data_IF_935735794702
#
_entry.id   IF_935735794702
#
_cell.length_a   1.000
_cell.length_b   1.000
_cell.length_c   1.000
_cell.angle_alpha   90.00
_cell.angle_beta   90.00
_cell.angle_gamma   90.00
#
_symmetry.space_group_name_H-M   'P 1'
#
loop_
_entity.id
_entity.type
_entity.pdbx_description
1 polymer ?
#
# COMPACT_ATOMS: atom_id res chain seq x y z
N UNK A 1 -14.43 22.17 -1.06
CA UNK A 1 -15.27 21.06 -0.30
C UNK A 1 -14.16 20.68 0.37
N UNK A 2 -13.92 20.57 1.73
CA UNK A 2 -13.16 19.54 2.27
C UNK A 2 -13.14 18.55 2.20
N UNK A 3 -12.70 17.83 1.38
CA UNK A 3 -12.69 16.61 1.01
C UNK A 3 -12.30 15.58 2.23
N UNK A 4 -12.81 14.75 3.05
CA UNK A 4 -12.75 14.37 4.67
C UNK A 4 -12.24 13.03 3.65
N UNK A 5 -10.40 13.40 3.88
CA UNK A 5 -9.47 12.56 3.99
C UNK A 5 -9.77 11.70 4.35
N UNK A 6 -10.32 10.19 4.31
CA UNK A 6 -10.23 9.09 4.97
C UNK A 6 -9.03 8.81 5.55
N UNK A 7 -8.76 8.66 7.00
CA UNK A 7 -7.65 8.50 7.47
C UNK A 7 -7.15 6.38 7.17
N UNK A 8 -6.37 6.23 6.16
CA UNK A 8 -6.33 5.17 5.53
C UNK A 8 -5.04 4.39 6.22
N UNK A 9 -5.61 3.72 7.88
CA UNK A 9 -4.82 3.19 8.62
C UNK A 9 -4.14 2.03 8.09
N UNK A 10 -2.72 1.78 7.74
CA UNK A 10 -1.92 0.95 8.04
C UNK A 10 -2.11 0.57 9.08
N UNK A 11 -1.61 -0.85 9.43
CA UNK A 11 -1.09 -1.60 10.39
C UNK A 11 0.32 -1.49 10.84
N UNK A 12 0.39 -1.28 12.37
CA UNK A 12 1.84 -1.01 12.65
C UNK A 12 2.74 -2.06 12.01
N UNK A 13 2.60 -3.29 11.26
CA UNK A 13 3.48 -4.04 11.03
C UNK A 13 3.46 -3.74 9.16
N UNK A 14 2.47 -3.68 8.95
CA UNK A 14 2.92 -2.66 6.91
C UNK A 14 3.43 -1.78 7.58
N UNK A 15 3.72 -0.42 8.01
CA UNK A 15 4.73 0.94 8.64
C UNK A 15 5.66 0.26 8.76
N UNK A 16 6.20 -0.68 9.37
CA UNK A 16 7.47 -1.08 9.86
C UNK A 16 8.13 -2.42 8.53
N UNK A 17 7.62 -2.97 7.81
CA UNK A 17 8.04 -3.24 6.36
C UNK A 17 7.98 -2.33 5.27
N UNK A 18 7.81 -1.21 5.77
CA UNK A 18 7.98 0.03 4.90
C UNK A 18 6.80 0.45 4.07
N UNK A 19 5.62 -0.05 4.48
CA UNK A 19 4.34 0.76 3.83
C UNK A 19 3.58 1.43 3.98
N UNK A 20 3.82 2.94 3.13
CA UNK A 20 3.45 3.84 3.19
C UNK A 20 2.09 4.78 1.98
N UNK A 21 1.14 5.05 2.47
CA UNK A 21 0.78 5.99 1.46
C UNK A 21 0.48 7.92 1.93
N UNK A 22 0.36 8.03 0.48
CA UNK A 22 0.13 9.31 0.26
C UNK A 22 -0.95 10.19 -0.41
N UNK A 23 -1.58 11.25 0.01
CA UNK A 23 -2.66 11.90 -0.93
C UNK A 23 -2.24 12.99 -1.88
N UNK A 24 -2.86 12.63 -2.94
CA UNK A 24 -2.09 13.66 -4.03
C UNK A 24 -3.18 13.97 -4.44
N UNK A 25 -4.00 15.24 -4.47
CA UNK A 25 -5.35 15.80 -4.71
C UNK A 25 -6.53 14.55 -4.55
N UNK A 26 -7.18 14.16 -5.72
CA UNK A 26 -8.18 13.21 -5.77
C UNK A 26 -7.27 11.74 -5.73
N UNK A 27 -6.35 11.53 -5.67
CA UNK A 27 -5.67 10.00 -5.59
C UNK A 27 -4.74 9.89 -4.41
N UNK A 28 -4.47 8.48 -3.94
CA UNK A 28 -3.75 7.54 -3.39
C UNK A 28 -2.78 7.01 -3.76
N UNK A 29 -1.33 7.10 -3.31
CA UNK A 29 -0.01 7.20 -3.66
C UNK A 29 -0.12 5.70 -2.76
N UNK A 30 -0.16 4.59 -3.41
CA UNK A 30 0.69 3.04 -2.06
C UNK A 30 2.15 3.15 -2.18
N UNK A 31 3.02 2.84 -1.49
CA UNK A 31 4.17 2.95 -1.64
C UNK A 31 5.01 1.97 -0.69
N UNK A 32 5.30 0.96 -1.20
CA UNK A 32 6.66 0.30 -0.46
C UNK A 32 7.96 0.25 -0.50
N UNK A 33 8.72 0.82 0.28
CA UNK A 33 9.87 1.52 1.09
C UNK A 33 10.60 2.56 0.07
N UNK A 34 10.62 2.58 -1.05
CA UNK A 34 11.28 3.18 -1.97
C UNK A 34 10.70 3.27 -3.80
N UNK A 35 9.78 2.44 -3.20
CA UNK A 35 8.83 2.04 -5.02
C UNK A 35 7.72 2.07 -4.76
N UNK A 36 6.86 3.50 -5.54
CA UNK A 36 5.56 3.36 -5.98
C UNK A 36 4.85 1.84 -6.44
N UNK A 37 3.77 1.01 -5.56
CA UNK A 37 2.98 -0.09 -5.75
C UNK A 37 1.81 0.17 -6.63
N UNK A 38 0.73 0.97 -5.98
CA UNK A 38 -0.19 1.54 -6.35
C UNK A 38 -0.43 3.24 -6.68
N UNK A 39 -1.45 3.51 -7.85
CA UNK A 39 -2.13 5.06 -8.00
C UNK A 39 -3.35 4.57 -8.10
N UNK A 40 -4.18 5.09 -6.98
CA UNK A 40 -5.62 4.84 -6.69
C UNK A 40 -5.87 6.04 -6.80
N UNK A 41 -7.40 6.22 -7.76
CA UNK A 41 -8.14 7.48 -7.52
C UNK A 41 -9.02 7.29 -5.80
N UNK A 42 -9.07 8.36 -5.82
CA UNK A 42 -10.11 8.79 -3.93
C UNK A 42 -11.56 8.21 -4.36
N UNK A 43 -11.98 7.59 -3.63
CA UNK A 43 -13.34 6.72 -3.53
C UNK A 43 -13.67 6.46 -2.25
N UNK A 44 -15.12 6.28 -2.13
CA UNK A 44 -15.69 5.80 -0.22
C UNK A 44 -14.65 4.09 0.03
N UNK A 45 -14.66 3.53 -0.82
CA UNK A 45 -13.65 2.46 -0.61
C UNK A 45 -12.19 2.43 -1.00
N UNK A 46 -11.75 3.47 -1.08
CA UNK A 46 -10.08 3.96 -0.98
C UNK A 46 -9.39 2.92 0.34
N UNK A 47 -9.77 2.85 1.67
CA UNK A 47 -8.84 2.33 2.56
C UNK A 47 -9.22 0.68 2.15
N UNK A 48 -10.38 0.44 1.40
CA UNK A 48 -10.33 -1.40 1.44
C UNK A 48 -9.65 -1.44 0.53
N UNK A 49 -9.06 -0.53 -0.94
CA UNK A 49 -8.64 -0.45 -2.15
C UNK A 49 -7.16 -0.71 -2.06
N UNK A 50 -6.31 0.10 -0.71
CA UNK A 50 -5.26 0.21 0.23
C UNK A 50 -4.95 -1.15 0.50
N UNK A 51 -5.83 -1.65 0.98
CA UNK A 51 -5.14 -2.75 1.63
C UNK A 51 -5.24 -4.19 1.04
N UNK A 52 -6.16 -4.37 0.32
CA UNK A 52 -5.70 -5.02 -1.23
C UNK A 52 -4.99 -5.23 -1.58
N UNK A 53 -4.23 -3.73 -2.56
CA UNK A 53 -3.00 -3.58 -2.78
C UNK A 53 -1.95 -4.10 -1.73
N UNK A 54 -1.42 -3.73 -0.81
CA UNK A 54 -0.63 -4.38 0.41
C UNK A 54 -0.73 -5.79 0.95
N UNK A 55 -1.69 -6.52 0.51
CA UNK A 55 -2.13 -8.02 0.94
C UNK A 55 -1.54 -8.75 -0.27
N UNK A 56 -2.01 -8.01 -1.49
CA UNK A 56 -1.64 -9.14 -2.68
C UNK A 56 0.24 -8.31 -3.31
N UNK A 57 0.70 -7.29 -2.81
CA UNK A 57 2.49 -7.09 -2.50
C UNK A 57 2.63 -7.85 -1.65
N UNK A 58 2.80 -7.88 -0.42
CA UNK A 58 3.03 -8.88 0.98
C UNK A 58 2.84 -10.53 -0.40
N UNK A 59 1.28 -10.84 -0.71
CA UNK A 59 2.09 -11.95 -1.05
C UNK A 59 2.80 -12.55 -2.35
N UNK A 60 2.94 -11.83 -3.17
CA UNK A 60 4.03 -11.47 -4.40
C UNK A 60 5.20 -11.75 -3.61
N UNK A 61 5.95 -10.56 -2.77
CA UNK A 61 7.06 -11.13 -2.19
C UNK A 61 7.20 -12.38 -1.86
N UNK A 62 6.12 -13.19 -0.76
CA UNK A 62 6.22 -13.96 0.16
C UNK A 62 6.47 -15.28 -1.16
N UNK A 63 5.65 -15.49 -2.48
CA UNK A 63 5.80 -16.18 -3.55
C UNK A 63 7.13 -16.29 -4.01
N UNK A 64 7.91 -14.79 -4.27
CA UNK A 64 9.46 -15.18 -4.49
C UNK A 64 9.82 -15.19 -3.97
N UNK A 65 10.22 -15.10 -2.47
CA UNK A 65 10.64 -16.08 -1.65
C UNK A 65 11.00 -17.44 -1.78
N UNK A 66 9.58 -18.25 -1.17
CA UNK A 66 9.50 -19.50 -1.99
C UNK A 66 10.18 -19.83 -2.77
N UNK A 67 10.04 -19.36 -3.85
CA UNK A 67 10.61 -19.59 -5.01
C UNK A 67 12.12 -19.38 -5.80
N UNK A 68 12.36 -18.31 -5.03
CA UNK A 68 13.93 -17.84 -5.06
C UNK A 68 15.08 -17.75 -4.50
N UNK A 69 14.81 -17.89 -2.81
CA UNK A 69 14.95 -17.76 -1.82
C UNK A 69 15.32 -16.22 -1.30
N UNK A 70 14.67 -15.00 -2.03
CA UNK A 70 15.31 -13.99 -2.42
C UNK A 70 14.20 -13.09 -1.41
N UNK A 71 15.39 -12.47 -0.65
CA UNK A 71 14.62 -11.45 0.38
C UNK A 71 14.79 -10.29 0.28
N UNK A 72 14.09 -9.30 0.40
CA UNK A 72 14.27 -7.73 -0.24
C UNK A 72 15.18 -7.43 1.34
N UNK A 73 16.57 -7.05 0.94
CA UNK A 73 17.45 -6.51 2.09
C UNK A 73 16.60 -5.16 2.85
#
# INVERSE_FOLDING_TARGET
>A
MAEVQQEIKLTEEQEKEGYWVEWEGDRVLVWHKKNQIALLYSSPDIGKKVQDVVKKRRRELQEVYEKTGWKQE
#
